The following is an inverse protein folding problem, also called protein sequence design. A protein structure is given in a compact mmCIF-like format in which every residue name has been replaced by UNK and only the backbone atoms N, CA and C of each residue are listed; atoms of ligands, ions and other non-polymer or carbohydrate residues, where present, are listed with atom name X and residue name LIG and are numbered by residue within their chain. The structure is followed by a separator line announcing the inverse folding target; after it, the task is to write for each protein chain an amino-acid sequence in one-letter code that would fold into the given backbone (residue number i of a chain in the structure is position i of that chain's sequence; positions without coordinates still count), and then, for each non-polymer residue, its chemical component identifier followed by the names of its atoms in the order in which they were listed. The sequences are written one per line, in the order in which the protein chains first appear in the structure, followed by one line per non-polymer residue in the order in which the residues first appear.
data_IF_529237074109
#
_entry.id   IF_529237074109
#
_cell.length_a   1.000
_cell.length_b   1.000
_cell.length_c   1.000
_cell.angle_alpha   90.00
_cell.angle_beta   90.00
_cell.angle_gamma   90.00
#
_symmetry.space_group_name_H-M   'P 1'
#
loop_
_entity.id
_entity.type
_entity.pdbx_description
1 polymer ?
#
# COMPACT_ATOMS: atom_id res chain seq x y z
N UNK A 1 -7.69 -31.12 -18.51
CA UNK A 1 -8.60 -30.52 -19.17
C UNK A 1 -7.27 -29.46 -18.98
N UNK A 2 -7.34 -28.87 -20.44
CA UNK A 2 -6.27 -27.70 -21.03
C UNK A 2 -6.53 -26.74 -20.35
N UNK A 3 -5.75 -26.35 -19.14
CA UNK A 3 -5.74 -24.53 -19.21
C UNK A 3 -5.49 -23.74 -19.86
N UNK A 4 -4.72 -23.78 -21.09
CA UNK A 4 -4.07 -23.28 -21.86
C UNK A 4 -4.99 -22.86 -23.00
N UNK A 5 -6.00 -23.39 -23.31
CA UNK A 5 -6.66 -22.56 -24.51
C UNK A 5 -7.68 -21.87 -23.69
N UNK A 6 -8.61 -21.54 -22.53
CA UNK A 6 -9.05 -20.51 -22.19
C UNK A 6 -8.37 -19.04 -21.93
N UNK A 7 -7.10 -19.37 -21.49
CA UNK A 7 -6.26 -17.74 -20.96
C UNK A 7 -5.85 -17.34 -22.27
N UNK A 8 -5.26 -18.24 -23.83
CA UNK A 8 -5.07 -17.74 -24.87
C UNK A 8 -6.37 -17.18 -25.93
N UNK A 9 -7.59 -17.77 -25.41
CA UNK A 9 -9.05 -17.04 -25.98
C UNK A 9 -9.19 -15.62 -25.26
N UNK A 10 -8.87 -15.59 -24.03
CA UNK A 10 -9.05 -14.26 -23.40
C UNK A 10 -7.82 -12.88 -23.49
N UNK A 11 -6.42 -13.57 -24.28
CA UNK A 11 -5.76 -12.75 -24.28
C UNK A 11 -6.02 -12.45 -25.35
N UNK A 12 -6.30 -13.17 -26.69
CA UNK A 12 -6.97 -12.47 -28.41
C UNK A 12 -8.26 -11.96 -28.10
N UNK A 13 -8.83 -11.83 -26.87
CA UNK A 13 -10.41 -10.74 -26.74
C UNK A 13 -9.93 -9.41 -26.16
N UNK A 14 -8.61 -9.38 -25.48
CA UNK A 14 -7.72 -8.30 -24.69
C UNK A 14 -7.55 -7.51 -25.78
N UNK A 15 -6.64 -8.17 -26.90
CA UNK A 15 -6.32 -7.53 -28.29
C UNK A 15 -7.02 -6.76 -28.74
N UNK A 16 -8.53 -7.38 -28.75
CA UNK A 16 -9.29 -6.02 -29.63
C UNK A 16 -9.99 -4.88 -28.76
N UNK A 17 -9.57 -4.92 -27.11
CA UNK A 17 -9.80 -3.97 -26.82
C UNK A 17 -9.09 -2.65 -26.75
N UNK A 18 -9.99 -1.06 -26.77
CA UNK A 18 -9.04 -0.01 -27.05
C UNK A 18 -7.85 0.06 -25.49
N UNK A 19 -7.06 0.74 -25.79
CA UNK A 19 -6.00 1.03 -24.28
C UNK A 19 -6.59 1.28 -23.25
N UNK A 20 -7.93 1.95 -23.36
CA UNK A 20 -8.51 2.68 -22.07
C UNK A 20 -9.13 1.45 -20.82
N UNK A 21 -9.93 0.53 -22.02
CA UNK A 21 -10.90 -0.71 -21.92
C UNK A 21 -9.53 -1.27 -21.19
N UNK A 22 -8.19 -2.08 -21.92
CA UNK A 22 -7.47 -2.71 -21.55
C UNK A 22 -6.94 -1.73 -20.06
N UNK A 23 -6.69 -0.61 -19.94
CA UNK A 23 -6.28 -0.36 -18.76
C UNK A 23 -7.53 -0.05 -17.41
N UNK A 24 -8.81 0.08 -17.75
CA UNK A 24 -9.99 -0.64 -16.79
C UNK A 24 -9.89 -2.11 -16.41
N UNK A 25 -9.44 -2.64 -17.57
CA UNK A 25 -9.23 -4.27 -17.48
C UNK A 25 -8.28 -4.97 -16.05
N UNK A 26 -7.29 -4.09 -16.67
CA UNK A 26 -6.14 -4.35 -15.64
C UNK A 26 -6.60 -3.35 -14.25
N UNK A 27 -7.06 -2.72 -13.43
CA UNK A 27 -7.36 -1.97 -12.62
C UNK A 27 -8.22 -3.16 -11.61
N UNK A 28 -9.03 -3.54 -12.67
CA UNK A 28 -10.63 -4.52 -11.82
C UNK A 28 -9.44 -6.04 -11.82
N UNK A 29 -8.91 -6.51 -12.28
CA UNK A 29 -8.09 -7.32 -11.89
C UNK A 29 -7.07 -7.11 -11.14
N UNK A 30 -6.11 -5.66 -10.76
CA UNK A 30 -5.52 -5.63 -9.68
C UNK A 30 -6.30 -5.71 -8.26
N UNK A 31 -8.00 -5.23 -8.29
CA UNK A 31 -8.22 -4.99 -7.01
C UNK A 31 -8.69 -5.82 -6.48
N UNK A 32 -9.44 -7.37 -7.71
CA UNK A 32 -9.75 -8.76 -7.49
C UNK A 32 -8.54 -9.95 -6.80
N UNK A 33 -7.16 -9.32 -7.32
CA UNK A 33 -6.08 -10.11 -6.65
C UNK A 33 -5.92 -9.54 -5.05
N UNK A 34 -6.24 -8.19 -4.81
CA UNK A 34 -5.57 -7.92 -3.55
C UNK A 34 -6.98 -8.28 -2.54
N UNK A 35 -8.08 -8.59 -3.00
CA UNK A 35 -9.19 -8.91 -2.44
C UNK A 35 -8.83 -10.58 -2.02
N UNK A 36 -8.68 -11.42 -2.37
CA UNK A 36 -7.86 -12.70 -3.03
C UNK A 36 -7.04 -13.04 -1.62
N UNK A 37 -6.23 -12.16 -1.63
CA UNK A 37 -5.08 -12.28 -0.34
C UNK A 37 -3.40 -13.09 -0.89
N UNK A 38 -3.89 -13.24 -2.18
CA UNK A 38 -2.49 -13.09 -3.14
C UNK A 38 -1.50 -11.76 -3.22
N UNK A 39 -1.86 -10.85 -2.70
CA UNK A 39 -1.01 -9.87 -2.45
C UNK A 39 -0.81 -10.32 -0.66
N UNK A 40 0.86 -10.54 -0.91
CA UNK A 40 1.70 -10.66 0.20
C UNK A 40 0.96 -9.50 1.26
N UNK A 41 0.32 -9.97 2.42
CA UNK A 41 0.14 -9.15 3.19
C UNK A 41 1.05 -8.49 4.06
N UNK A 42 1.62 -6.90 3.24
CA UNK A 42 3.13 -6.37 3.31
C UNK A 42 2.61 -6.02 4.41
N UNK A 43 2.93 -6.98 5.66
CA UNK A 43 3.14 -6.69 7.50
C UNK A 43 3.35 -4.81 6.89
N UNK A 44 2.87 -3.87 6.97
CA UNK A 44 2.54 -2.63 6.99
C UNK A 44 3.46 -2.56 8.73
N UNK A 45 4.84 -2.56 8.79
CA UNK A 45 5.64 -2.74 10.17
C UNK A 45 5.55 -0.99 9.92
N UNK A 46 4.25 -0.11 11.07
CA UNK A 46 4.31 1.14 11.15
C UNK A 46 5.99 1.39 11.31
N UNK A 47 6.58 0.66 12.93
CA UNK A 47 7.67 1.08 13.33
C UNK A 47 8.55 1.62 11.83
N UNK A 48 8.63 1.31 11.13
CA UNK A 48 9.29 2.00 9.72
C UNK A 48 8.92 2.95 8.80
N UNK A 49 8.15 3.50 9.39
CA UNK A 49 7.57 5.05 8.83
C UNK A 49 8.56 6.22 9.81
N UNK A 50 9.06 6.68 9.01
CA UNK A 50 10.04 7.89 9.87
C UNK A 50 9.29 8.87 9.93
N UNK A 51 9.31 9.67 10.91
CA UNK A 51 8.61 10.39 11.77
C UNK A 51 7.28 10.48 13.00
N UNK A 52 7.44 8.99 13.03
CA UNK A 52 6.90 8.12 13.90
C UNK A 52 7.72 8.45 15.47
N UNK A 53 7.02 9.37 16.37
CA UNK A 53 7.95 10.17 17.44
C UNK A 53 8.86 9.86 18.32
N UNK A 54 9.13 8.14 18.10
CA UNK A 54 9.98 7.41 18.84
C UNK A 54 12.18 8.04 17.93
N UNK A 55 11.72 8.35 16.52
CA UNK A 55 12.64 8.12 16.23
C UNK A 55 13.14 10.29 16.29
N UNK A 56 11.76 10.97 16.19
CA UNK A 56 12.21 12.13 16.38
C UNK A 56 12.50 12.97 17.80
N UNK A 57 11.77 11.93 18.76
CA UNK A 57 12.50 12.73 20.10
C UNK A 57 14.05 12.09 20.02
N UNK A 58 15.04 12.94 20.29
CA UNK A 58 16.69 12.17 20.50
C UNK A 58 16.88 11.82 22.07
N UNK A 59 15.88 10.98 22.43
CA UNK A 59 15.93 10.76 23.81
C UNK A 59 15.13 11.47 24.97
N UNK A 60 14.98 12.65 24.23
CA UNK A 60 14.31 13.55 25.18
C UNK A 60 13.13 12.88 25.85
N UNK A 61 12.76 13.31 27.19
CA UNK A 61 11.35 12.79 27.46
C UNK A 61 10.20 13.63 27.37
N UNK A 62 9.06 12.81 27.28
CA UNK A 62 7.86 13.63 26.28
C UNK A 62 7.75 14.69 27.96
N UNK A 63 7.71 14.18 29.27
CA UNK A 63 7.24 15.02 29.92
C UNK A 63 8.17 16.18 30.16
N UNK A 64 9.82 15.95 30.03
CA UNK A 64 10.75 17.28 30.08
C UNK A 64 10.46 18.18 29.34
N UNK A 65 10.29 17.54 28.12
CA UNK A 65 9.77 18.59 26.54
C UNK A 65 8.83 19.50 27.05
N UNK A 66 7.26 19.12 27.76
CA UNK A 66 6.51 19.33 28.29
C UNK A 66 6.73 20.27 29.35
N UNK A 67 7.40 20.44 29.64
CA UNK A 67 7.56 20.81 31.18
C UNK A 67 8.55 22.45 31.46
N UNK A 68 9.42 22.04 30.29
CA UNK A 68 10.19 23.41 29.55
C UNK A 68 9.32 24.23 28.72
N UNK A 69 8.56 23.89 27.94
CA UNK A 69 7.33 24.52 27.13
C UNK A 69 6.46 25.53 28.37
N UNK A 70 6.00 24.81 29.26
CA UNK A 70 5.14 25.30 30.34
C UNK A 70 6.27 26.85 31.18
N UNK A 71 7.56 26.51 31.09
CA UNK A 71 8.04 27.42 31.84
C UNK A 71 9.03 28.58 30.87
N UNK A 72 9.16 28.21 29.68
CA UNK A 72 9.16 28.96 28.80
C UNK A 72 8.47 30.33 28.55
N UNK A 73 6.86 29.82 29.00
CA UNK A 73 5.51 30.78 29.10
C UNK A 73 5.66 31.40 29.76
N UNK A 74 6.52 31.94 30.84
CA UNK A 74 6.53 32.52 32.22
C UNK A 74 7.65 33.54 31.85
#
# INVERSE_FOLDING_TARGET
MKKGSALEKIEKEIERLTPQEQLKLVERLAHQLRKTGLTIKKELDLNKLYGLGKGLWKGEDAQEYVTRLREDRI
#
